data_IF_034097581560
#
_entry.id   IF_034097581560
#
_cell.length_a   1.000
_cell.length_b   1.000
_cell.length_c   1.000
_cell.angle_alpha   90.00
_cell.angle_beta   90.00
_cell.angle_gamma   90.00
#
_symmetry.space_group_name_H-M   'P 1'
#
loop_
_entity.id
_entity.type
_entity.pdbx_description
1 polymer ?
#
# COMPACT_ATOMS: atom_id res chain seq x y z
N UNK A 1 17.73 -11.20 5.47
CA UNK A 1 16.30 -10.94 6.14
C UNK A 1 15.53 -11.44 4.92
N UNK A 2 14.45 -11.80 4.73
CA UNK A 2 13.44 -12.04 3.70
C UNK A 2 12.74 -10.59 3.05
N UNK A 3 12.12 -10.67 1.94
CA UNK A 3 11.66 -9.48 1.65
C UNK A 3 10.01 -9.24 1.56
N UNK A 4 9.46 -8.57 1.48
CA UNK A 4 7.60 -8.47 1.74
C UNK A 4 7.62 -7.71 0.59
N UNK A 5 5.87 -7.84 0.11
CA UNK A 5 5.30 -6.63 -0.37
C UNK A 5 4.52 -6.59 0.21
N UNK A 6 4.28 -5.36 0.44
CA UNK A 6 3.27 -4.49 1.19
C UNK A 6 2.46 -4.08 0.24
N UNK A 7 0.89 -4.49 0.01
CA UNK A 7 -0.36 -3.83 -0.91
C UNK A 7 -1.07 -2.99 -0.17
N UNK A 8 -1.32 -1.52 -0.58
CA UNK A 8 -2.29 -1.07 -0.30
C UNK A 8 -3.80 -0.90 -0.66
N UNK A 9 -4.22 -1.68 -0.10
CA UNK A 9 -6.19 -1.74 -0.77
C UNK A 9 -6.99 -0.90 -0.34
N UNK A 10 -7.59 -0.15 -1.22
CA UNK A 10 -8.75 1.03 -1.23
C UNK A 10 -9.85 0.38 -2.10
N UNK A 11 -11.28 0.98 -1.55
CA UNK A 11 -12.30 0.60 -2.07
C UNK A 11 -13.44 1.76 -2.08
N UNK A 12 -14.16 1.93 -3.37
CA UNK A 12 -14.92 3.35 -3.49
C UNK A 12 -16.14 3.49 -2.27
N UNK A 13 -16.47 1.95 -1.81
CA UNK A 13 -17.25 2.03 -0.33
C UNK A 13 -16.67 2.10 0.43
N UNK A 14 -15.92 1.97 0.81
CA UNK A 14 -14.63 2.49 1.97
C UNK A 14 -14.13 4.17 2.20
N UNK A 15 -14.09 4.46 1.15
CA UNK A 15 -13.98 5.88 0.73
C UNK A 15 -15.42 6.63 0.98
N UNK A 16 -16.34 5.98 0.23
CA UNK A 16 -17.05 6.58 0.27
C UNK A 16 -17.91 7.21 1.99
N UNK A 17 -18.10 5.21 2.94
CA UNK A 17 -18.69 5.32 4.28
C UNK A 17 -17.81 6.63 4.87
N UNK A 18 -16.45 6.76 4.75
CA UNK A 18 -15.18 7.24 5.42
C UNK A 18 -15.84 9.12 5.55
N UNK A 19 -16.86 9.84 4.56
CA UNK A 19 -16.81 11.11 3.93
C UNK A 19 -16.29 11.63 3.57
N UNK A 20 -15.09 11.15 3.26
CA UNK A 20 -14.03 11.80 2.86
C UNK A 20 -14.03 13.08 1.57
N UNK A 21 -15.32 12.81 0.29
CA UNK A 21 -15.17 13.08 -0.42
C UNK A 21 -16.64 14.41 -0.36
N UNK A 22 -17.35 14.43 0.83
CA UNK A 22 -17.95 14.83 1.21
C UNK A 22 -17.60 16.08 2.29
N UNK A 23 -16.34 15.97 3.03
CA UNK A 23 -15.84 16.85 3.75
C UNK A 23 -16.00 18.26 2.49
N UNK A 24 -15.60 19.26 3.63
CA UNK A 24 -15.19 20.79 3.06
C UNK A 24 -13.58 20.44 2.79
N UNK A 25 -13.40 21.46 1.80
CA UNK A 25 -12.48 21.77 1.44
C UNK A 25 -10.67 21.71 2.34
N UNK A 26 -10.97 22.80 3.05
CA UNK A 26 -10.29 22.99 4.20
C UNK A 26 -10.08 21.90 5.09
N UNK A 27 -10.64 20.89 5.68
CA UNK A 27 -10.28 19.97 6.61
C UNK A 27 -9.92 19.23 5.65
N UNK A 28 -10.19 18.57 4.24
CA UNK A 28 -9.73 17.12 3.39
C UNK A 28 -8.23 17.56 3.59
N UNK A 29 -8.02 19.21 2.95
CA UNK A 29 -6.39 19.66 2.78
C UNK A 29 -5.83 18.87 4.40
N UNK A 30 -6.28 19.77 5.28
CA UNK A 30 -5.54 19.40 6.68
C UNK A 30 -5.05 18.21 6.85
N UNK A 31 -6.34 17.20 6.43
CA UNK A 31 -6.03 15.51 6.78
C UNK A 31 -5.10 15.24 5.82
N UNK A 32 -4.94 15.43 4.46
CA UNK A 32 -4.23 14.93 3.24
C UNK A 32 -2.78 15.97 3.42
N UNK A 33 -2.40 16.77 4.18
CA UNK A 33 -0.98 17.50 4.54
C UNK A 33 -0.58 16.61 5.77
N UNK A 34 -1.20 16.24 6.89
CA UNK A 34 -1.53 15.29 8.10
C UNK A 34 -0.66 14.25 8.09
N UNK A 35 -1.81 13.26 6.97
CA UNK A 35 -1.29 12.10 6.31
C UNK A 35 -0.39 11.96 5.43
N UNK A 36 0.38 13.10 4.79
CA UNK A 36 1.45 12.96 3.99
C UNK A 36 2.60 13.07 4.96
N UNK A 37 2.62 13.91 5.96
CA UNK A 37 3.63 13.96 6.69
C UNK A 37 3.33 12.87 7.46
N UNK A 38 2.79 12.13 8.06
CA UNK A 38 2.54 10.41 9.61
C UNK A 38 3.56 9.91 7.82
N UNK A 39 2.60 9.54 6.83
CA UNK A 39 3.44 8.70 5.62
C UNK A 39 4.84 9.06 5.63
N UNK A 40 5.55 9.89 5.10
CA UNK A 40 6.62 10.47 5.54
C UNK A 40 7.67 9.97 6.89
N UNK A 41 7.02 10.43 7.42
CA UNK A 41 7.56 9.92 8.87
C UNK A 41 7.55 8.20 8.88
N UNK A 42 6.87 7.46 8.62
CA UNK A 42 6.40 6.02 8.52
C UNK A 42 7.65 5.57 7.54
N UNK A 43 8.06 6.15 6.47
CA UNK A 43 9.05 5.97 5.64
C UNK A 43 10.41 6.17 5.97
N UNK A 44 10.40 7.41 6.88
CA UNK A 44 12.07 7.50 7.85
C UNK A 44 12.14 6.88 8.38
N UNK A 45 11.35 6.27 9.07
CA UNK A 45 11.24 5.25 10.46
C UNK A 45 11.73 3.91 9.80
N UNK A 46 11.29 3.08 8.76
CA UNK A 46 11.34 1.94 8.39
C UNK A 46 12.58 2.47 6.94
N UNK A 47 13.44 3.10 6.83
CA UNK A 47 14.06 3.61 5.16
C UNK A 47 15.04 2.29 5.24
N UNK A 48 15.65 1.95 6.33
CA UNK A 48 16.37 0.75 6.41
C UNK A 48 15.94 -0.78 5.92
N UNK A 49 14.39 -0.82 6.33
CA UNK A 49 14.11 -1.78 5.86
C UNK A 49 13.60 -2.07 4.26
N UNK A 50 13.61 -0.65 4.12
CA UNK A 50 12.74 -0.34 3.11
C UNK A 50 13.51 -0.66 1.75
N UNK A 51 13.42 -1.57 0.69
CA UNK A 51 14.05 -2.12 -0.54
C UNK A 51 13.46 -1.61 -1.59
N UNK A 52 12.07 -1.35 -2.20
CA UNK A 52 12.02 -0.47 -2.94
C UNK A 52 10.85 0.51 -2.64
N UNK A 53 11.00 1.73 -2.55
CA UNK A 53 10.01 2.79 -1.79
C UNK A 53 8.42 2.84 -2.52
N UNK A 54 8.40 2.10 -3.92
CA UNK A 54 7.15 1.81 -4.19
C UNK A 54 6.26 2.89 -4.77
N UNK A 55 4.96 3.42 -5.12
CA UNK A 55 4.27 4.28 -4.53
C UNK A 55 2.60 3.74 -5.16
N UNK A 56 1.84 4.89 -5.53
CA UNK A 56 0.49 4.55 -6.07
C UNK A 56 0.32 4.14 -7.07
N UNK A 57 -0.77 3.27 -7.65
CA UNK A 57 -0.97 2.49 -8.71
C UNK A 57 -2.32 2.90 -9.16
N UNK A 58 -1.64 3.05 -10.64
CA UNK A 58 -3.06 3.56 -11.64
C UNK A 58 -4.30 2.60 -12.33
N UNK A 59 -4.25 2.55 -13.15
CA UNK A 59 -5.08 2.27 -14.01
C UNK A 59 -4.75 0.40 -14.34
N UNK A 60 -5.88 -0.63 -14.04
CA UNK A 60 -5.53 -1.72 -14.71
C UNK A 60 -5.78 -2.41 -15.56
N UNK A 61 -4.59 -3.34 -16.66
CA UNK A 61 -5.32 -3.90 -17.91
C UNK A 61 -4.93 -5.68 -17.20
N UNK A 62 -6.07 -6.40 -17.52
CA UNK A 62 -6.03 -7.42 -17.27
C UNK A 62 -5.63 -8.28 -18.46
N UNK A 63 -4.32 -9.31 -18.60
CA UNK A 63 -3.97 -9.64 -20.03
C UNK A 63 -4.72 -11.30 -19.50
N UNK A 64 -5.12 -11.53 -20.60
CA UNK A 64 -5.52 -13.35 -19.88
C UNK A 64 -5.68 -14.38 -21.67
N UNK A 65 -6.09 -15.34 -21.35
CA UNK A 65 -6.67 -15.96 -22.68
C UNK A 65 -7.33 -15.57 -23.68
N UNK A 66 -8.15 -14.73 -23.11
CA UNK A 66 -9.03 -13.34 -23.92
C UNK A 66 -9.07 -12.38 -24.12
N UNK A 67 -7.55 -12.53 -23.93
CA UNK A 67 -6.63 -11.30 -24.53
C UNK A 67 -6.49 -10.16 -23.50
N UNK A 68 -6.98 -8.69 -23.68
CA UNK A 68 -6.49 -7.54 -22.89
C UNK A 68 -7.69 -6.66 -22.49
N UNK A 69 -7.68 -6.95 -21.37
CA UNK A 69 -9.06 -6.04 -20.94
C UNK A 69 -8.61 -5.01 -19.90
N UNK A 70 -9.47 -3.82 -19.65
CA UNK A 70 -9.90 -2.79 -19.05
C UNK A 70 -10.53 -3.38 -17.70
N UNK A 71 -10.16 -3.06 -16.49
CA UNK A 71 -10.27 -3.78 -15.29
C UNK A 71 -9.84 -2.80 -14.19
N UNK A 72 -10.34 -3.20 -13.03
CA UNK A 72 -9.87 -2.46 -12.12
C UNK A 72 -10.00 -3.31 -10.32
N UNK A 73 -9.46 -3.02 -9.87
CA UNK A 73 -9.43 -3.62 -8.42
C UNK A 73 -9.07 -3.07 -7.37
N UNK A 74 -8.35 -3.81 -6.16
CA UNK A 74 -8.53 -2.92 -4.87
C UNK A 74 -7.12 -2.52 -4.90
N UNK A 75 -6.13 -2.92 -5.32
CA UNK A 75 -4.85 -2.83 -5.20
C UNK A 75 -4.46 -1.02 -5.55
N UNK A 76 -4.24 -0.32 -4.79
CA UNK A 76 -3.80 1.35 -4.96
C UNK A 76 -2.37 1.66 -4.39
N UNK A 77 -1.80 1.25 -4.00
CA UNK A 77 -0.45 1.23 -4.02
C UNK A 77 0.46 0.13 -3.45
N UNK A 78 1.81 0.10 -3.42
CA UNK A 78 2.83 -1.14 -3.11
C UNK A 78 4.14 -0.40 -2.13
N UNK A 79 4.62 -1.05 -1.66
CA UNK A 79 6.12 -1.26 -1.18
C UNK A 79 6.32 -2.44 -0.73
N UNK A 80 8.16 -2.41 -1.24
CA UNK A 80 8.55 -4.00 -0.42
C UNK A 80 9.75 -3.42 0.26
N UNK A 81 9.60 -4.27 1.65
CA UNK A 81 10.67 -4.09 2.52
C UNK A 81 11.04 -5.27 2.97
N UNK A 82 12.24 -5.15 3.64
CA UNK A 82 12.92 -6.33 4.22
C UNK A 82 12.47 -6.79 5.84
N UNK A 83 12.09 -7.60 6.40
CA UNK A 83 12.36 -8.10 7.98
C UNK A 83 12.41 -9.35 8.15
N UNK A 84 12.80 -9.50 9.16
CA UNK A 84 13.26 -11.40 10.07
C UNK A 84 11.73 -11.88 9.49
N UNK A 85 10.59 -11.75 9.90
CA UNK A 85 9.68 -12.60 9.56
C UNK A 85 8.42 -11.73 9.01
N UNK A 86 7.27 -12.79 8.82
CA UNK A 86 5.91 -11.71 8.06
C UNK A 86 5.70 -11.57 9.55
N UNK A 87 5.46 -11.85 10.77
CA UNK A 87 5.12 -10.83 11.73
C UNK A 87 5.42 -9.44 11.69
N UNK A 88 6.84 -9.77 11.54
CA UNK A 88 7.75 -8.69 11.68
C UNK A 88 7.74 -7.37 10.74
N UNK A 89 7.25 -7.56 9.81
CA UNK A 89 6.86 -7.34 8.60
C UNK A 89 5.81 -6.56 9.02
N UNK A 90 4.51 -7.11 9.49
CA UNK A 90 3.16 -7.28 9.28
C UNK A 90 2.90 -5.56 10.11
N UNK A 91 3.60 -6.01 11.22
CA UNK A 91 3.61 -5.20 12.54
C UNK A 91 4.43 -3.77 11.97
N UNK A 92 5.18 -3.76 11.05
CA UNK A 92 5.69 -1.97 10.80
C UNK A 92 4.41 -1.54 9.94
N UNK A 93 3.63 -2.26 9.71
CA UNK A 93 2.15 -1.32 9.04
C UNK A 93 0.77 -0.95 10.20
N UNK A 94 1.36 -1.29 11.22
CA UNK A 94 0.04 -1.03 12.26
C UNK A 94 0.01 0.14 12.31
N UNK A 95 -1.25 0.76 12.70
CA UNK A 95 -1.82 2.16 12.08
C UNK A 95 -0.80 3.26 10.89
N UNK A 96 -1.13 2.52 10.10
CA UNK A 96 -0.61 3.27 8.88
C UNK A 96 -1.44 4.05 8.30
N UNK A 97 -1.08 5.18 7.96
CA UNK A 97 -1.71 6.15 7.55
C UNK A 97 -2.47 6.33 6.34
N UNK A 98 -2.77 5.02 5.78
CA UNK A 98 -2.90 4.85 4.45
C UNK A 98 -4.76 4.54 4.97
N UNK A 99 -4.75 4.08 6.29
CA UNK A 99 -6.34 3.53 6.60
C UNK A 99 -6.58 4.19 8.24
N UNK A 100 -5.44 4.81 8.80
CA UNK A 100 -5.98 5.82 9.97
C UNK A 100 -5.90 7.16 9.74
N UNK A 101 -6.04 7.72 8.52
CA UNK A 101 -5.92 9.23 7.96
C UNK A 101 -6.46 9.02 6.80
N UNK A 102 -5.49 8.45 5.57
CA UNK A 102 -6.76 8.42 4.53
C UNK A 102 -7.98 7.18 4.46
N UNK A 103 -8.41 7.71 3.28
CA UNK A 103 -9.83 6.57 3.35
C UNK A 103 -8.94 5.06 2.70
N UNK A 104 -8.12 4.62 2.93
CA UNK A 104 -8.48 3.27 2.32
C UNK A 104 -8.51 2.12 3.27
N UNK A 105 -8.61 0.85 3.10
CA UNK A 105 -8.90 -0.05 3.64
C UNK A 105 -8.40 -1.05 4.33
N UNK A 106 -6.97 -1.09 4.03
CA UNK A 106 -6.12 -2.07 4.53
C UNK A 106 -4.71 -2.36 3.74
N UNK A 107 -3.85 -2.49 4.46
CA UNK A 107 -2.38 -3.25 3.72
C UNK A 107 -2.31 -4.84 4.08
N UNK A 108 -2.05 -5.33 2.66
CA UNK A 108 -1.93 -6.80 3.02
C UNK A 108 -0.29 -6.82 2.79
N UNK A 109 0.51 -8.00 3.87
CA UNK A 109 1.44 -8.27 3.37
C UNK A 109 2.36 -9.58 2.86
N UNK A 110 2.53 -10.12 2.01
CA UNK A 110 2.94 -11.21 1.46
C UNK A 110 4.79 -11.12 1.45
N UNK A 111 5.00 -12.52 1.37
CA UNK A 111 6.69 -12.73 1.47
C UNK A 111 6.97 -13.58 -0.05
N UNK A 112 7.86 -12.51 -0.70
CA UNK A 112 8.25 -12.41 -2.12
C UNK A 112 9.06 -13.39 -1.94
N UNK A 113 8.60 -14.78 -2.50
CA UNK A 113 9.16 -16.07 -2.30
C UNK A 113 10.54 -16.50 -3.74
N UNK A 114 11.53 -17.00 -3.24
CA UNK A 114 12.55 -16.92 -4.73
C UNK A 114 11.36 -18.04 -5.79
N UNK A 115 12.12 -17.90 -6.95
CA UNK A 115 11.62 -18.87 -8.37
C UNK A 115 12.32 -20.05 -8.25
N UNK A 116 11.66 -20.85 -8.03
CA UNK A 116 11.82 -22.53 -7.97
C UNK A 116 12.87 -22.09 -9.15
N UNK A 117 14.42 -22.88 -8.71
CA UNK A 117 15.42 -23.19 -9.57
C UNK A 117 15.83 -21.93 -9.95
N UNK A 118 15.59 -20.81 -9.57
CA UNK A 118 16.34 -19.96 -9.55
C UNK A 118 17.32 -19.25 -8.41
N UNK A 119 18.24 -18.17 -9.10
CA UNK A 119 19.22 -17.51 -7.89
C UNK A 119 18.09 -16.33 -7.29
N UNK A 120 18.31 -16.12 -6.58
CA UNK A 120 17.26 -14.88 -5.84
C UNK A 120 18.44 -14.02 -6.34
N UNK A 121 17.53 -12.79 -7.01
CA UNK A 121 17.75 -11.28 -7.30
C UNK A 121 17.83 -10.40 -6.45
#
# INVERSE_FOLDING_TARGET
>A
MKKFLGIYLGTASTREASGWDAMDDKKRQELEEAGMKAWGDWMATNQSAIVESGGPLGKTKRISRQGVADVSNQMVGYVVLEAESHEAAAKKFEGHPHFTIFPGDAVEVMECLPIPGMAEG
#
